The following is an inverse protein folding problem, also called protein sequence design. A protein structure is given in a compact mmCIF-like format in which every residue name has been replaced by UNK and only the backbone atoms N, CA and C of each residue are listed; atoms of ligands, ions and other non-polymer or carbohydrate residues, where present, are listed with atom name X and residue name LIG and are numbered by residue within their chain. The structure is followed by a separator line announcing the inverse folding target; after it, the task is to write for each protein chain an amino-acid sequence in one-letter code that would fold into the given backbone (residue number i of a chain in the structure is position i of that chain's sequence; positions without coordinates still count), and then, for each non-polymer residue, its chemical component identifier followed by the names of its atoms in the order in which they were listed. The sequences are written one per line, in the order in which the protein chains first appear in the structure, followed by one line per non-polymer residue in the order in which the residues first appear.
data_IF_581781973054
#
_entry.id   IF_581781973054
#
_cell.length_a   1.000
_cell.length_b   1.000
_cell.length_c   1.000
_cell.angle_alpha   90.00
_cell.angle_beta   90.00
_cell.angle_gamma   90.00
#
_symmetry.space_group_name_H-M   'P 1'
#
loop_
_entity.id
_entity.type
_entity.pdbx_description
1 polymer ?
#
# COMPACT_ATOMS: atom_id res chain seq x y z
N UNK A 1 -10.58 -0.91 23.47
CA UNK A 1 -11.51 -0.12 22.75
C UNK A 1 -11.15 -1.00 21.40
N UNK A 2 -12.45 -1.75 21.43
CA UNK A 2 -12.06 -2.88 19.87
C UNK A 2 -13.07 -1.68 19.13
N UNK A 3 -11.66 -1.81 17.66
CA UNK A 3 -12.10 -1.34 16.29
C UNK A 3 -12.43 -2.60 15.57
N UNK A 4 -13.84 -2.81 15.07
CA UNK A 4 -14.02 -3.30 13.85
C UNK A 4 -13.52 -2.97 12.69
N UNK A 5 -12.76 -3.69 12.06
CA UNK A 5 -12.36 -2.86 10.91
C UNK A 5 -13.98 -3.50 9.70
N UNK A 6 -14.70 -2.30 9.52
CA UNK A 6 -15.73 -2.94 8.82
C UNK A 6 -15.36 -2.71 7.41
N UNK A 7 -16.14 -4.40 6.35
CA UNK A 7 -15.51 -4.55 5.22
C UNK A 7 -16.39 -3.98 4.58
N UNK A 8 -16.47 -2.91 3.41
CA UNK A 8 -17.42 -2.17 2.68
C UNK A 8 -16.77 -3.11 1.26
N UNK A 9 -18.00 -3.69 0.91
CA UNK A 9 -18.12 -4.46 -0.96
C UNK A 9 -18.11 -3.28 -1.92
N UNK A 10 -17.70 -4.02 -3.02
CA UNK A 10 -18.22 -4.00 -4.91
C UNK A 10 -18.18 -2.36 -5.42
N UNK A 11 -17.04 -3.31 -6.77
CA UNK A 11 -17.90 -2.87 -8.11
C UNK A 11 -17.23 -3.89 -8.77
N UNK A 12 -17.55 -4.49 -9.90
CA UNK A 12 -17.20 -5.08 -11.08
C UNK A 12 -15.90 -4.05 -12.20
N UNK A 13 -15.10 -5.16 -11.92
CA UNK A 13 -14.15 -5.11 -13.56
C UNK A 13 -12.82 -4.98 -13.30
N UNK A 14 -12.14 -5.23 -12.05
CA UNK A 14 -10.72 -5.16 -11.91
C UNK A 14 -10.19 -6.46 -10.96
N UNK A 15 -9.73 -7.28 -11.27
CA UNK A 15 -8.62 -8.73 -10.56
C UNK A 15 -8.54 -8.24 -9.29
N UNK A 16 -8.14 -6.87 -8.88
CA UNK A 16 -7.77 -5.95 -7.98
C UNK A 16 -8.46 -7.04 -6.37
N UNK A 17 -7.75 -7.81 -5.35
CA UNK A 17 -8.31 -7.44 -4.17
C UNK A 17 -7.39 -6.47 -3.00
N UNK A 18 -8.23 -6.02 -2.26
CA UNK A 18 -7.59 -5.24 -1.23
C UNK A 18 -7.38 -5.88 0.23
N UNK A 19 -6.13 -6.28 0.04
CA UNK A 19 -5.63 -7.07 1.27
C UNK A 19 -5.22 -6.14 2.33
N UNK A 20 -5.15 -4.74 2.64
CA UNK A 20 -4.87 -4.11 3.90
C UNK A 20 -5.43 -3.01 3.47
N UNK A 21 -5.64 -2.24 4.74
CA UNK A 21 -5.79 -0.24 4.89
C UNK A 21 -5.12 -0.69 6.78
N UNK A 22 -4.43 0.21 6.17
CA UNK A 22 -3.56 0.96 7.49
C UNK A 22 -3.71 2.50 8.10
N UNK A 23 -4.24 3.03 8.63
CA UNK A 23 -4.12 4.43 9.14
C UNK A 23 -2.35 4.51 9.19
N UNK A 24 -2.32 6.06 8.99
CA UNK A 24 -1.02 6.57 9.23
C UNK A 24 -1.06 7.11 10.99
N UNK A 25 0.21 6.24 11.44
CA UNK A 25 0.25 7.24 13.50
C UNK A 25 0.09 8.24 12.72
N UNK A 26 -0.86 9.06 14.02
CA UNK A 26 -0.80 10.16 14.27
C UNK A 26 -1.60 11.44 13.13
N UNK A 27 -2.23 10.29 11.97
CA UNK A 27 -2.61 11.15 10.94
C UNK A 27 -3.63 10.83 10.46
N UNK A 28 -4.98 10.78 10.93
CA UNK A 28 -6.45 10.36 10.97
C UNK A 28 -6.79 10.53 9.09
N UNK A 29 -6.25 11.60 8.95
CA UNK A 29 -6.55 11.85 6.98
C UNK A 29 -5.49 11.24 6.17
N UNK A 30 -4.51 10.29 6.45
CA UNK A 30 -3.70 9.32 5.87
C UNK A 30 -3.81 8.00 6.22
N UNK A 31 -4.16 7.26 4.85
CA UNK A 31 -3.97 5.89 5.32
C UNK A 31 -3.22 4.76 4.24
N UNK A 32 -2.34 4.25 4.18
CA UNK A 32 -1.70 3.04 3.50
C UNK A 32 -2.76 1.97 3.04
N UNK A 33 -2.74 1.51 1.91
CA UNK A 33 -3.32 0.63 1.03
C UNK A 33 -2.95 -0.37 0.40
N UNK A 34 -2.86 -1.44 0.89
CA UNK A 34 -2.45 -2.54 -0.31
C UNK A 34 -3.19 -3.49 -1.02
N UNK A 35 -3.03 -3.51 -1.98
CA UNK A 35 -4.02 -4.11 -2.97
C UNK A 35 -3.33 -5.37 -3.79
N UNK A 36 -3.91 -6.11 -4.24
CA UNK A 36 -2.91 -7.32 -4.78
C UNK A 36 -3.87 -7.80 -6.29
N UNK A 37 -3.02 -8.27 -7.38
CA UNK A 37 -3.72 -8.54 -8.30
C UNK A 37 -3.98 -10.43 -8.11
N UNK A 38 -4.89 -10.71 -8.77
CA UNK A 38 -5.45 -11.90 -8.86
C UNK A 38 -4.73 -12.86 -9.91
N UNK A 39 -3.87 -12.37 -10.80
CA UNK A 39 -3.29 -13.07 -11.31
C UNK A 39 -2.26 -14.09 -11.42
N UNK A 40 -1.26 -14.89 -11.99
CA UNK A 40 -0.97 -16.17 -11.75
C UNK A 40 0.46 -15.40 -11.48
N UNK A 41 0.77 -14.85 -11.97
CA UNK A 41 2.22 -13.75 -11.55
C UNK A 41 1.54 -12.35 -10.87
N UNK A 42 1.06 -12.64 -9.54
CA UNK A 42 0.30 -11.73 -8.82
C UNK A 42 1.49 -10.48 -8.43
N UNK A 43 0.71 -9.26 -8.55
CA UNK A 43 1.65 -7.96 -8.39
C UNK A 43 0.85 -7.41 -7.03
N UNK A 44 1.76 -6.36 -5.79
CA UNK A 44 1.07 -6.15 -5.19
C UNK A 44 1.49 -4.63 -5.46
N UNK A 45 0.51 -3.99 -5.11
CA UNK A 45 0.20 -2.18 -5.68
C UNK A 45 0.41 -1.85 -4.26
N UNK A 46 1.15 -0.66 -3.96
CA UNK A 46 1.00 -0.38 -2.46
C UNK A 46 0.73 1.06 -2.78
N UNK A 47 -0.39 2.10 -1.68
CA UNK A 47 -0.71 3.13 -2.47
C UNK A 47 -0.97 3.93 -0.70
N UNK A 48 -0.45 5.44 -1.03
CA UNK A 48 -1.19 6.08 0.48
C UNK A 48 -2.28 7.00 -0.09
N UNK A 49 -3.41 6.74 0.31
CA UNK A 49 -3.96 8.03 0.40
C UNK A 49 -4.89 8.72 1.38
N UNK A 50 -4.57 9.85 0.83
CA UNK A 50 -4.74 11.38 2.00
C UNK A 50 -5.47 12.46 1.40
N UNK A 51 -6.48 12.67 2.81
CA UNK A 51 -7.50 13.53 2.65
C UNK A 51 -8.78 12.61 3.17
N UNK A 52 -10.04 13.80 3.14
CA UNK A 52 -11.25 13.05 3.33
C UNK A 52 -11.89 13.16 2.25
N UNK A 53 -13.07 12.21 1.65
CA UNK A 53 -14.06 12.16 0.72
C UNK A 53 -14.79 13.48 0.77
N UNK A 54 -14.86 14.47 -0.22
CA UNK A 54 -14.54 13.75 -1.36
C UNK A 54 -13.28 13.97 -1.90
N UNK A 55 -12.08 14.52 -1.67
CA UNK A 55 -10.97 15.25 -1.58
C UNK A 55 -10.05 14.20 -1.87
N UNK A 56 -10.19 13.24 -1.12
CA UNK A 56 -9.13 12.25 -1.35
C UNK A 56 -8.15 12.21 -2.33
N UNK A 57 -6.94 11.90 -1.97
CA UNK A 57 -5.86 11.96 -3.03
C UNK A 57 -5.32 10.50 -2.98
N UNK A 58 -4.80 9.66 -4.03
CA UNK A 58 -4.53 8.31 -3.74
C UNK A 58 -2.87 8.36 -4.70
N UNK A 59 -1.93 8.24 -3.78
CA UNK A 59 -0.28 8.15 -4.87
C UNK A 59 -0.11 6.69 -4.48
N UNK A 60 0.78 6.59 -5.66
CA UNK A 60 1.24 5.10 -5.96
C UNK A 60 2.83 5.45 -4.84
N UNK A 61 3.11 4.13 -4.15
CA UNK A 61 4.14 4.18 -3.05
C UNK A 61 5.45 2.88 -3.95
N UNK A 62 4.54 1.97 -4.65
CA UNK A 62 5.36 0.80 -4.87
C UNK A 62 4.94 -0.23 -5.59
N UNK A 63 5.23 -1.24 -6.39
CA UNK A 63 4.87 -2.14 -7.02
C UNK A 63 5.94 -3.46 -6.73
N UNK A 64 4.97 -4.62 -6.53
CA UNK A 64 6.00 -5.57 -6.12
C UNK A 64 5.10 -6.71 -6.58
N UNK A 65 6.41 -7.94 -6.62
CA UNK A 65 5.85 -9.27 -7.30
C UNK A 65 6.08 -9.14 -9.00
N UNK A 66 5.00 -10.36 -9.77
CA UNK A 66 5.32 -10.85 -10.75
C UNK A 66 6.02 -12.07 -11.45
N UNK A 67 6.38 -12.21 -12.10
CA UNK A 67 7.00 -13.64 -12.37
C UNK A 67 7.85 -14.55 -11.27
N UNK A 68 8.07 -14.07 -9.99
CA UNK A 68 8.99 -14.54 -9.21
C UNK A 68 8.62 -14.04 -7.72
N UNK A 69 8.24 -15.18 -7.03
CA UNK A 69 8.03 -14.86 -5.84
C UNK A 69 8.72 -14.04 -5.04
N UNK A 70 10.32 -13.95 -5.21
CA UNK A 70 11.73 -13.54 -4.43
C UNK A 70 11.28 -12.23 -4.14
N UNK A 71 10.49 -11.26 -5.30
CA UNK A 71 10.32 -10.01 -5.36
C UNK A 71 8.46 -9.53 -4.85
N UNK A 72 8.08 -10.44 -4.35
CA UNK A 72 6.47 -10.62 -4.20
C UNK A 72 6.92 -9.92 -2.32
N UNK A 73 5.87 -8.96 -1.98
CA UNK A 73 5.58 -7.98 -1.04
C UNK A 73 5.31 -9.00 -0.07
N UNK A 74 6.59 -9.02 1.25
CA UNK A 74 6.29 -10.02 2.49
C UNK A 74 5.05 -8.98 3.35
N UNK A 75 5.73 -7.71 3.71
CA UNK A 75 5.09 -6.61 4.62
C UNK A 75 5.45 -5.17 4.44
N UNK A 76 4.35 -4.68 4.90
CA UNK A 76 4.45 -3.40 4.68
C UNK A 76 4.27 -2.31 5.46
N UNK A 77 4.27 -1.55 6.28
CA UNK A 77 4.20 -1.15 7.88
C UNK A 77 4.64 0.53 7.45
N UNK A 78 3.72 1.29 8.30
CA UNK A 78 4.51 2.59 9.03
C UNK A 78 5.13 2.16 9.91
N UNK A 79 6.21 3.16 9.96
CA UNK A 79 7.58 3.13 10.86
C UNK A 79 7.59 4.72 11.55
N UNK A 80 6.99 5.52 10.83
CA UNK A 80 6.67 7.01 11.10
C UNK A 80 5.58 7.41 10.94
N UNK A 81 5.00 8.90 10.83
CA UNK A 81 3.48 9.29 10.48
C UNK A 81 3.58 9.20 9.18
N UNK A 82 4.59 9.28 8.74
CA UNK A 82 5.32 9.82 7.25
C UNK A 82 6.15 9.07 6.87
N UNK A 83 6.48 7.79 7.36
CA UNK A 83 7.79 6.89 7.04
C UNK A 83 6.73 5.26 6.74
N UNK A 84 6.77 5.09 5.62
CA UNK A 84 6.86 3.68 5.08
C UNK A 84 7.93 2.76 4.53
N UNK A 85 7.90 1.18 5.80
CA UNK A 85 8.50 0.03 5.11
C UNK A 85 7.73 -0.81 4.65
N UNK A 86 8.60 -0.83 3.41
CA UNK A 86 7.93 -2.36 2.60
C UNK A 86 9.17 -3.44 2.71
N UNK A 87 8.81 -4.74 2.32
CA UNK A 87 9.88 -5.58 2.76
C UNK A 87 9.30 -6.75 1.79
N UNK A 88 10.49 -7.51 1.03
CA UNK A 88 9.76 -8.61 -0.16
C UNK A 88 10.19 -9.61 0.68
N UNK A 89 9.75 -10.82 -0.62
CA UNK A 89 9.97 -11.89 -0.12
C UNK A 89 11.78 -12.87 0.62
N UNK A 90 11.91 -12.12 -0.28
CA UNK A 90 13.64 -12.26 -0.26
C UNK A 90 14.44 -11.62 0.69
N UNK A 91 13.41 -10.71 1.25
CA UNK A 91 14.52 -9.99 2.48
C UNK A 91 14.97 -8.36 2.11
N UNK A 92 14.34 -7.79 0.68
CA UNK A 92 15.23 -6.35 0.44
C UNK A 92 13.89 -5.53 0.84
N UNK A 93 14.63 -4.58 1.83
CA UNK A 93 13.94 -3.55 2.26
C UNK A 93 13.97 -2.56 1.38
N UNK A 94 12.86 -1.58 1.42
CA UNK A 94 12.70 -0.75 0.85
C UNK A 94 12.07 0.89 1.81
N UNK A 95 12.53 1.76 2.42
CA UNK A 95 11.75 2.97 2.88
C UNK A 95 11.67 4.00 2.20
N UNK A 96 10.21 4.94 2.39
CA UNK A 96 9.95 5.86 1.19
C UNK A 96 9.05 6.98 2.26
N UNK A 97 9.64 7.79 2.18
CA UNK A 97 9.27 9.01 2.63
C UNK A 97 7.89 9.33 2.29
N UNK A 98 6.97 9.95 3.00
CA UNK A 98 5.31 10.68 2.47
C UNK A 98 5.49 12.26 2.78
N UNK A 99 5.51 13.35 1.73
CA UNK A 99 5.49 14.38 1.91
C UNK A 99 3.86 14.78 2.61
N UNK A 100 3.89 16.20 3.53
CA UNK A 100 3.19 16.49 4.18
C UNK A 100 1.84 16.49 3.23
N UNK A 101 1.79 16.70 1.85
CA UNK A 101 0.53 16.45 0.87
C UNK A 101 0.21 14.62 0.27
N UNK A 102 0.74 14.00 0.85
CA UNK A 102 0.44 12.65 1.43
C UNK A 102 1.24 12.23 -0.28
N UNK A 103 2.20 12.99 -1.34
CA UNK A 103 2.83 12.24 -2.26
C UNK A 103 4.38 11.49 -1.74
N UNK A 104 4.49 10.22 -1.97
CA UNK A 104 5.98 9.43 -1.25
C UNK A 104 6.99 10.40 -2.11
N UNK A 105 8.50 10.53 -1.75
CA UNK A 105 9.38 11.04 -2.24
C UNK A 105 9.96 10.08 -3.40
N UNK A 106 9.78 8.95 -3.26
CA UNK A 106 9.82 8.27 -4.60
C UNK A 106 8.96 7.02 -4.64
N UNK A 107 9.03 6.57 -6.06
CA UNK A 107 8.12 5.42 -5.94
C UNK A 107 9.13 4.15 -5.91
N UNK A 108 8.78 2.54 -5.69
CA UNK A 108 9.76 1.73 -5.48
C UNK A 108 8.79 0.49 -6.24
N UNK A 109 9.88 -0.24 -7.46
CA UNK A 109 9.23 -1.39 -8.16
C UNK A 109 10.22 -2.82 -8.07
N UNK A 110 9.76 -3.54 -7.65
CA UNK A 110 10.30 -5.05 -7.85
C UNK A 110 9.85 -5.75 -8.57
N UNK A 111 10.18 -6.67 -8.86
CA UNK A 111 10.24 -7.86 -9.84
C UNK A 111 9.09 -8.00 -11.50
N UNK A 112 9.31 -6.34 -12.18
CA UNK A 112 8.50 -6.32 -13.42
C UNK A 112 9.32 -7.23 -14.29
#
# INVERSE_FOLDING_TARGET
MMLLASFVSATFGASIAQEKTEPAPGRGARRLVVERDRDLDPVWHVYVVQGNRPLERRWSVGSFGGRSDAHALRETVWTAPDRIRMTTREGAVHEVTVTPGGRPDRVVSAGR
#
